data_IF_620958487597
#
_entry.id   IF_620958487597
#
_cell.length_a   1.000
_cell.length_b   1.000
_cell.length_c   1.000
_cell.angle_alpha   90.00
_cell.angle_beta   90.00
_cell.angle_gamma   90.00
#
_symmetry.space_group_name_H-M   'P 1'
#
loop_
_entity.id
_entity.type
_entity.pdbx_description
1 polymer ?
#
# COMPACT_ATOMS: atom_id res chain seq x y z
N UNK A 1 -1.99 10.37 10.88
CA UNK A 1 -2.07 9.78 9.82
C UNK A 1 -0.78 9.42 9.25
N UNK A 2 0.05 8.29 8.81
CA UNK A 2 1.28 8.29 8.38
C UNK A 2 0.76 8.16 6.82
N UNK A 3 1.79 8.17 6.08
CA UNK A 3 1.58 8.12 4.52
C UNK A 3 2.55 6.75 4.43
N UNK A 4 1.97 5.96 3.42
CA UNK A 4 1.99 4.66 2.98
C UNK A 4 2.03 5.10 1.30
N UNK A 5 3.20 4.51 0.82
CA UNK A 5 3.27 4.23 -0.66
C UNK A 5 2.98 2.68 -0.26
N UNK A 6 1.69 2.28 -1.18
CA UNK A 6 0.73 1.09 -1.57
C UNK A 6 1.59 1.05 -3.28
N UNK A 7 2.17 -0.58 -3.83
CA UNK A 7 3.03 -0.79 -4.95
C UNK A 7 2.19 -2.04 -5.31
N UNK A 8 1.76 -2.09 -6.32
CA UNK A 8 1.17 -3.89 -7.03
C UNK A 8 1.23 -4.05 -8.38
N UNK A 9 2.09 -4.56 -8.61
CA UNK A 9 2.14 -4.54 -10.61
C UNK A 9 1.97 -2.98 -10.86
N UNK A 10 0.65 -2.63 -11.33
CA UNK A 10 0.23 -1.21 -12.56
C UNK A 10 -0.03 -0.20 -11.43
N UNK A 11 -0.28 -0.72 -10.21
CA UNK A 11 -0.91 0.07 -8.99
C UNK A 11 0.35 1.34 -8.41
N UNK A 12 0.39 2.12 -8.23
CA UNK A 12 1.58 2.97 -7.48
C UNK A 12 0.80 4.20 -6.71
N UNK A 13 -0.08 4.53 -5.16
CA UNK A 13 -0.42 5.53 -5.03
C UNK A 13 0.16 5.42 -3.52
N UNK A 14 -0.20 6.74 -3.21
CA UNK A 14 0.32 7.08 -1.79
C UNK A 14 -1.29 7.48 -0.85
N UNK A 15 -1.54 7.03 0.16
CA UNK A 15 -2.52 6.71 0.91
C UNK A 15 -2.31 7.56 2.10
N UNK A 16 -2.76 7.56 3.38
CA UNK A 16 -2.98 8.61 4.33
C UNK A 16 -3.73 7.14 5.26
N UNK A 17 -3.14 6.29 5.91
CA UNK A 17 -4.03 5.65 6.74
C UNK A 17 -3.51 5.37 7.93
N UNK A 18 -4.24 4.77 9.31
CA UNK A 18 -3.59 4.40 10.68
C UNK A 18 -2.73 3.25 10.65
N UNK A 19 -2.73 2.48 9.29
CA UNK A 19 -2.51 0.87 9.76
C UNK A 19 -1.36 0.78 8.34
N UNK A 20 -0.65 0.06 8.29
CA UNK A 20 -0.46 -0.54 6.47
C UNK A 20 -1.17 -1.35 5.84
N UNK A 21 -1.80 -2.00 6.47
CA UNK A 21 -2.79 -3.09 6.48
C UNK A 21 -4.06 -1.66 5.66
N UNK A 22 -4.55 -0.95 6.43
CA UNK A 22 -5.38 0.06 6.40
C UNK A 22 -5.32 0.64 4.81
N UNK A 23 -4.17 1.29 4.36
CA UNK A 23 -3.25 1.57 3.62
C UNK A 23 -3.76 0.63 2.34
N UNK A 24 -3.07 -0.55 2.20
CA UNK A 24 -3.41 -1.71 1.49
C UNK A 24 -5.17 -1.39 0.84
N UNK A 25 -5.67 -1.75 1.98
CA UNK A 25 -7.31 -1.73 1.82
C UNK A 25 -8.10 -0.57 0.91
N UNK A 26 -7.48 0.28 1.27
CA UNK A 26 -7.50 1.75 1.07
C UNK A 26 -7.33 1.34 -0.78
N UNK A 27 -6.16 1.19 -0.72
CA UNK A 27 -5.52 1.31 -2.33
C UNK A 27 -6.63 0.07 -3.28
N UNK A 28 -7.17 -0.94 -2.86
CA UNK A 28 -7.92 -1.53 -3.36
C UNK A 28 -9.08 -0.72 -3.46
N UNK A 29 -10.03 0.00 -2.99
CA UNK A 29 -10.41 1.00 -3.00
C UNK A 29 -10.53 1.69 -3.92
N UNK A 30 -9.21 2.69 -4.01
CA UNK A 30 -9.29 3.27 -4.86
C UNK A 30 -9.47 2.92 -6.95
N UNK A 31 -8.81 1.57 -6.64
CA UNK A 31 -8.82 0.82 -8.16
C UNK A 31 -10.21 0.14 -8.43
N UNK A 32 -11.13 0.91 -7.63
CA UNK A 32 -12.74 0.50 -7.68
C UNK A 32 -12.99 -1.71 -7.85
N UNK A 33 -12.07 -1.97 -6.84
CA UNK A 33 -12.00 -3.60 -7.24
C UNK A 33 -11.58 -3.89 -8.19
N UNK A 34 -10.95 -3.52 -9.29
CA UNK A 34 -9.64 -4.01 -10.81
C UNK A 34 -8.63 -4.46 -9.87
N UNK A 35 -8.67 -5.95 -10.37
CA UNK A 35 -7.65 -6.71 -9.75
C UNK A 35 -6.23 -5.70 -10.54
N UNK A 36 -4.98 -5.57 -9.82
CA UNK A 36 -3.94 -5.43 -10.81
C UNK A 36 -2.94 -6.81 -10.63
N UNK A 37 -3.05 -6.91 -8.81
CA UNK A 37 -2.40 -8.24 -8.49
C UNK A 37 -2.51 -8.94 -7.43
N UNK A 38 -1.93 -9.53 -7.29
CA UNK A 38 -2.06 -10.70 -5.83
C UNK A 38 -1.46 -9.86 -4.49
N UNK A 39 -0.43 -9.17 -4.74
CA UNK A 39 0.45 -8.72 -3.36
C UNK A 39 0.47 -7.14 -3.58
N UNK A 40 0.61 -6.92 -2.10
CA UNK A 40 0.96 -5.05 -1.80
C UNK A 40 2.12 -5.61 -1.36
N UNK A 41 3.01 -4.37 -1.88
CA UNK A 41 3.83 -3.63 -1.35
C UNK A 41 3.51 -2.43 -0.62
N UNK A 42 4.02 -2.62 0.99
CA UNK A 42 3.38 -1.62 1.78
C UNK A 42 4.29 -0.97 2.19
N UNK A 43 4.50 0.90 1.86
CA UNK A 43 6.55 1.23 2.57
C UNK A 43 5.57 2.68 3.43
N UNK A 44 6.04 2.83 4.69
CA UNK A 44 5.70 3.86 5.52
C UNK A 44 6.53 5.08 4.73
N UNK A 45 6.43 5.77 3.49
CA UNK A 45 7.29 6.99 3.08
C UNK A 45 7.01 7.95 3.75
N UNK A 46 7.46 7.80 4.78
CA UNK A 46 7.77 9.40 5.78
C UNK A 46 8.58 10.44 5.07
N UNK A 47 7.33 11.37 4.49
CA UNK A 47 8.04 12.33 3.97
C UNK A 47 9.62 12.39 3.71
N UNK A 48 9.99 12.45 2.82
CA UNK A 48 11.27 12.41 2.35
C UNK A 48 11.78 13.03 1.46
N UNK A 49 11.96 14.03 0.43
CA UNK A 49 11.79 15.04 -0.90
C UNK A 49 12.90 14.82 -2.06
N UNK A 50 13.05 14.77 -2.88
CA UNK A 50 13.00 14.50 -4.11
C UNK A 50 14.39 13.36 -4.40
N UNK A 51 15.91 13.28 -3.24
CA UNK A 51 16.72 12.67 -3.63
C UNK A 51 17.36 11.63 -2.73
N UNK A 52 16.21 10.45 -1.82
CA UNK A 52 16.26 9.93 -1.32
C UNK A 52 15.64 8.42 -2.22
N UNK A 53 16.84 7.64 -2.95
CA UNK A 53 16.99 6.14 -3.43
C UNK A 53 17.29 5.57 -2.02
N UNK A 54 16.69 5.09 -0.80
CA UNK A 54 17.43 4.20 0.08
C UNK A 54 15.66 3.14 0.97
N UNK A 55 15.87 2.58 0.15
CA UNK A 55 15.62 1.66 0.83
C UNK A 55 14.28 1.66 2.63
N UNK A 56 13.19 2.10 2.26
CA UNK A 56 12.36 1.22 3.46
C UNK A 56 12.68 0.82 4.37
N UNK A 57 13.17 0.23 5.98
CA UNK A 57 13.35 -0.49 6.58
C UNK A 57 12.45 -1.33 6.72
N UNK A 58 11.03 -1.03 6.76
CA UNK A 58 9.75 -1.49 6.93
C UNK A 58 9.09 -1.61 5.41
N UNK A 59 9.40 -2.91 4.98
CA UNK A 59 8.19 -3.00 4.07
C UNK A 59 7.17 -4.17 4.36
N UNK A 60 6.04 -4.06 3.94
CA UNK A 60 4.82 -4.93 4.92
C UNK A 60 4.38 -5.64 3.26
N UNK A 61 4.08 -7.18 3.61
CA UNK A 61 3.65 -7.36 2.29
C UNK A 61 2.46 -8.18 2.39
N UNK A 62 1.33 -7.44 1.94
CA UNK A 62 0.14 -8.27 2.52
C UNK A 62 -0.43 -9.00 0.73
N UNK A 63 -0.71 -10.20 1.33
CA UNK A 63 -1.79 -10.67 0.20
C UNK A 63 -2.92 -10.31 -0.45
N UNK A 64 -3.23 -10.09 -1.17
CA UNK A 64 -4.67 -9.61 -1.93
C UNK A 64 -5.76 -10.02 -1.22
N UNK A 65 -6.12 -11.75 -1.10
CA UNK A 65 -6.83 -12.15 0.03
C UNK A 65 -7.00 -12.27 1.51
N UNK A 66 -5.46 -11.47 1.54
CA UNK A 66 -5.68 -10.92 3.77
C UNK A 66 -6.33 -9.52 3.15
N UNK A 67 -6.33 -8.67 2.36
CA UNK A 67 -6.84 -7.46 1.80
C UNK A 67 -8.37 -7.45 2.07
N UNK A 68 -9.13 -8.35 1.87
CA UNK A 68 -10.14 -8.29 0.82
C UNK A 68 -10.79 -9.19 2.07
N UNK A 69 -10.23 -10.21 2.64
CA UNK A 69 -11.08 -11.19 3.39
C UNK A 69 -12.05 -10.57 4.40
N UNK A 70 -11.70 -9.22 4.56
CA UNK A 70 -12.17 -8.14 5.50
C UNK A 70 -13.29 -7.48 5.32
N UNK A 71 -13.53 -7.71 4.12
CA UNK A 71 -14.96 -6.98 3.25
C UNK A 71 -15.93 -7.92 3.37
N UNK A 72 -15.89 -9.29 3.60
CA UNK A 72 -16.97 -10.33 3.77
C UNK A 72 -18.03 -9.88 5.01
#
# INVERSE_FOLDING_TARGET
MAKYYVKSNELEVIVNAPTPLEAAKTSVLLCAGELIDHVFYVDERGFRGPDHEQSSPARWVFPYASVVSDYG
#
